data_IF_860823315094
#
_entry.id   IF_860823315094
#
_cell.length_a   1.000
_cell.length_b   1.000
_cell.length_c   1.000
_cell.angle_alpha   90.00
_cell.angle_beta   90.00
_cell.angle_gamma   90.00
#
_symmetry.space_group_name_H-M   'P 1'
#
loop_
_entity.id
_entity.type
_entity.pdbx_description
1 polymer ?
#
# COMPACT_ATOMS: atom_id res chain seq x y z
N UNK A 1 11.03 -12.04 -5.74
CA UNK A 1 9.96 -13.33 -5.90
C UNK A 1 8.94 -14.06 -5.08
N UNK A 2 9.55 -14.25 -3.69
CA UNK A 2 8.58 -14.44 -2.75
C UNK A 2 7.67 -13.46 -2.20
N UNK A 3 8.38 -12.17 -2.21
CA UNK A 3 6.91 -11.25 -1.50
C UNK A 3 5.81 -10.77 -2.76
N UNK A 4 6.38 -11.12 -3.60
CA UNK A 4 5.84 -10.64 -4.80
C UNK A 4 4.24 -11.65 -4.78
N UNK A 5 4.93 -12.69 -4.68
CA UNK A 5 3.69 -13.76 -5.05
C UNK A 5 2.72 -13.93 -4.10
N UNK A 6 3.47 -13.85 -2.46
CA UNK A 6 2.88 -13.23 -1.06
C UNK A 6 1.61 -12.50 -1.29
N UNK A 7 2.37 -11.07 -1.43
CA UNK A 7 1.24 -10.21 -2.04
C UNK A 7 0.27 -10.28 -3.22
N UNK A 8 0.63 -10.88 -4.55
CA UNK A 8 -0.48 -11.24 -5.33
C UNK A 8 -1.57 -12.44 -5.03
N UNK A 9 -1.15 -13.55 -3.78
CA UNK A 9 -2.17 -14.48 -2.87
C UNK A 9 -3.02 -13.55 -2.38
N UNK A 10 -2.22 -12.60 -1.19
CA UNK A 10 -3.63 -11.67 -0.41
C UNK A 10 -4.43 -10.50 -1.07
N UNK A 11 -3.98 -10.10 -2.23
CA UNK A 11 -4.55 -9.42 -3.24
C UNK A 11 -5.85 -9.63 -4.08
N UNK A 12 -5.20 -11.39 -4.04
CA UNK A 12 -6.73 -11.96 -4.70
C UNK A 12 -7.71 -12.57 -3.89
N UNK A 13 -7.70 -12.79 -2.79
CA UNK A 13 -8.00 -13.06 -1.69
C UNK A 13 -9.06 -12.06 -1.23
N UNK A 14 -8.36 -11.20 -1.27
CA UNK A 14 -9.61 -9.64 -0.94
C UNK A 14 -10.58 -9.58 -1.69
N UNK A 15 -9.81 -9.36 -3.14
CA UNK A 15 -10.73 -9.08 -4.16
C UNK A 15 -12.11 -10.17 -4.49
N UNK A 16 -11.75 -11.73 -4.07
CA UNK A 16 -12.45 -12.48 -3.87
C UNK A 16 -13.20 -12.79 -2.70
N UNK A 17 -13.05 -12.04 -1.93
CA UNK A 17 -13.98 -12.20 -0.41
C UNK A 17 -14.63 -10.62 -1.15
N UNK A 18 -14.24 -9.50 -1.57
CA UNK A 18 -15.35 -8.36 -2.13
C UNK A 18 -16.27 -8.72 -3.15
N UNK A 19 -15.90 -9.79 -3.54
CA UNK A 19 -17.24 -10.33 -4.84
C UNK A 19 -18.34 -10.88 -4.40
N UNK A 20 -17.91 -11.62 -3.05
CA UNK A 20 -18.87 -12.71 -2.57
C UNK A 20 -20.11 -12.09 -1.52
N UNK A 21 -19.45 -10.90 -0.97
CA UNK A 21 -19.72 -10.15 0.62
C UNK A 21 -20.21 -8.56 0.04
N UNK A 22 -21.53 -8.69 -0.14
CA UNK A 22 -22.40 -6.92 -0.98
C UNK A 22 -22.23 -5.77 0.16
N UNK A 23 -21.46 -6.33 1.69
CA UNK A 23 -21.39 -5.49 2.95
C UNK A 23 -19.87 -5.41 2.80
N UNK A 24 -19.30 -5.45 2.37
CA UNK A 24 -17.77 -4.95 2.10
C UNK A 24 -17.49 -4.39 0.63
N UNK A 25 -17.99 -3.61 0.36
CA UNK A 25 -17.93 -2.77 -0.69
C UNK A 25 -17.14 -1.59 -0.98
N UNK A 26 -17.01 -0.80 0.72
CA UNK A 26 -16.31 0.28 1.29
C UNK A 26 -15.29 -0.27 2.29
N UNK A 27 -14.29 -1.03 1.64
CA UNK A 27 -12.97 -1.30 2.51
C UNK A 27 -11.58 -0.94 1.80
N UNK A 28 -11.17 0.11 3.22
CA UNK A 28 -9.62 0.46 3.95
C UNK A 28 -8.89 -0.99 3.47
N UNK A 29 -8.09 -1.15 2.75
CA UNK A 29 -6.93 -1.66 2.25
C UNK A 29 -5.63 -1.27 2.91
N UNK A 30 -4.98 -1.68 4.07
CA UNK A 30 -3.44 -1.36 4.61
C UNK A 30 -2.79 -2.37 3.94
N UNK A 31 -1.32 -1.50 3.66
CA UNK A 31 -0.29 -2.81 3.31
C UNK A 31 1.06 -2.16 4.30
N UNK A 32 1.74 -2.76 5.10
CA UNK A 32 2.71 -2.88 5.48
C UNK A 32 3.90 -3.05 5.35
N UNK A 33 4.99 -2.46 4.47
CA UNK A 33 6.34 -2.17 3.33
C UNK A 33 5.67 -3.25 2.51
N UNK A 34 4.86 -3.31 1.73
CA UNK A 34 4.65 -4.50 0.63
C UNK A 34 5.26 -4.52 -0.42
N UNK A 35 6.26 -3.74 -0.49
CA UNK A 35 7.87 -3.31 -1.22
C UNK A 35 9.06 -4.17 -0.85
N UNK A 36 9.23 -4.68 0.22
CA UNK A 36 10.11 -5.14 0.62
C UNK A 36 10.91 -6.26 -0.36
N UNK A 37 11.76 -6.44 -0.56
CA UNK A 37 12.49 -7.58 -1.58
C UNK A 37 11.92 -7.02 -3.12
N UNK A 38 11.41 -5.70 -3.35
CA UNK A 38 11.27 -5.21 -4.56
C UNK A 38 12.41 -4.63 -5.65
N UNK A 39 12.94 -4.69 -6.63
CA UNK A 39 13.53 -3.39 -7.02
C UNK A 39 13.09 -2.68 -7.77
N UNK A 40 13.71 -1.38 -8.10
CA UNK A 40 13.33 -0.44 -8.72
C UNK A 40 12.58 -0.59 -9.52
N UNK A 41 12.70 -1.47 -10.58
CA UNK A 41 11.57 -1.40 -11.88
C UNK A 41 10.43 -1.96 -11.11
N UNK A 42 10.64 -2.77 -10.24
CA UNK A 42 9.06 -3.28 -9.66
C UNK A 42 8.37 -2.65 -8.97
N UNK A 43 9.05 -1.87 -8.54
CA UNK A 43 7.78 -0.74 -7.51
C UNK A 43 7.24 0.21 -8.88
N UNK A 44 7.78 0.50 -9.85
CA UNK A 44 6.88 0.98 -11.05
C UNK A 44 5.45 0.09 -11.26
N UNK A 45 5.43 -1.21 -11.22
CA UNK A 45 4.53 -2.03 -10.86
C UNK A 45 3.46 -2.07 -10.20
N UNK A 46 3.85 -1.47 -8.69
CA UNK A 46 3.25 -1.18 -7.51
C UNK A 46 1.70 -0.27 -7.70
N UNK A 47 2.54 0.83 -8.57
CA UNK A 47 1.22 1.60 -8.98
C UNK A 47 0.39 1.37 -9.63
N UNK A 48 0.49 0.65 -10.72
CA UNK A 48 -0.34 -0.14 -11.81
C UNK A 48 -1.14 -0.99 -11.08
N UNK A 49 -0.80 -2.18 -9.81
CA UNK A 49 -1.58 -2.74 -9.04
C UNK A 49 -2.28 -2.02 -8.19
N UNK A 50 -2.12 -1.17 -7.51
CA UNK A 50 -2.73 -0.44 -6.41
C UNK A 50 -3.63 0.12 -7.56
N UNK A 51 -3.23 0.90 -8.68
CA UNK A 51 -4.84 1.44 -9.41
C UNK A 51 -6.21 0.50 -9.46
N UNK A 52 -5.71 -1.19 -10.23
CA UNK A 52 -6.07 -2.15 -10.46
C UNK A 52 -7.03 -2.47 -9.08
N UNK A 53 -6.87 -1.97 -8.37
CA UNK A 53 -7.27 -2.70 -6.80
C UNK A 53 -8.59 -2.19 -6.74
N UNK A 54 -8.97 -1.15 -7.38
CA UNK A 54 -10.51 -0.64 -6.85
C UNK A 54 -10.91 -0.33 -5.73
N UNK A 55 -9.73 -0.09 -4.77
CA UNK A 55 -10.26 0.01 -3.14
C UNK A 55 -10.42 1.25 -3.24
N UNK A 56 -11.58 2.26 -2.43
CA UNK A 56 -11.76 3.79 -1.64
C UNK A 56 -10.93 3.80 -1.47
N UNK A 57 -10.01 2.94 -0.34
CA UNK A 57 -9.23 3.63 0.20
C UNK A 57 -8.18 2.74 0.62
N UNK A 58 -6.94 3.18 0.22
CA UNK A 58 -5.92 2.57 0.39
C UNK A 58 -4.36 3.11 1.50
N UNK A 59 -3.78 3.24 2.91
CA UNK A 59 -3.16 3.57 3.33
C UNK A 59 -1.51 2.82 2.92
N UNK A 60 -0.93 2.61 2.90
CA UNK A 60 0.41 2.15 2.29
C UNK A 60 1.51 2.95 3.39
N UNK A 61 1.94 1.79 4.45
CA UNK A 61 4.04 2.39 5.33
C UNK A 61 4.45 1.48 4.35
N UNK A 62 5.50 2.52 4.07
CA UNK A 62 6.84 2.14 3.69
C UNK A 62 7.65 3.24 3.68
N UNK A 63 9.15 2.90 3.75
CA UNK A 63 10.25 3.97 3.87
C UNK A 63 10.93 4.23 2.08
N UNK A 64 10.40 3.78 1.22
CA UNK A 64 10.53 3.89 -0.19
C UNK A 64 10.18 5.51 -0.91
N UNK A 65 11.45 6.38 -0.31
CA UNK A 65 10.82 7.74 -1.18
C UNK A 65 9.93 7.71 -2.56
N UNK A 66 10.19 6.80 -3.72
CA UNK A 66 9.73 6.54 -4.99
C UNK A 66 8.75 6.41 -4.66
N UNK A 67 7.91 6.21 -3.81
CA UNK A 67 6.12 5.89 -3.55
C UNK A 67 5.81 7.27 -3.10
N UNK A 68 5.99 8.06 -3.06
CA UNK A 68 5.64 9.69 -2.81
C UNK A 68 5.02 10.06 -3.93
N UNK A 69 5.36 9.45 -5.03
CA UNK A 69 5.25 9.81 -6.58
C UNK A 69 3.75 9.50 -7.47
N UNK A 70 3.55 8.33 -6.32
CA UNK A 70 2.42 7.75 -6.66
C UNK A 70 1.03 7.79 -5.90
N UNK A 71 0.88 8.17 -4.32
CA UNK A 71 -0.18 8.61 -3.42
C UNK A 71 -0.84 9.72 -3.57
N UNK A 72 -1.95 9.73 -3.09
CA UNK A 72 -2.49 11.45 -3.04
C UNK A 72 -2.26 12.19 -1.42
N UNK A 73 -2.14 11.22 -0.91
CA UNK A 73 -1.64 11.81 0.58
C UNK A 73 -0.60 11.43 1.26
N UNK A 74 0.61 12.21 1.79
CA UNK A 74 1.71 12.05 2.13
C UNK A 74 1.75 12.11 3.95
N UNK A 75 1.97 11.20 4.80
CA UNK A 75 2.38 11.12 6.05
C UNK A 75 3.64 10.78 6.73
N UNK A 76 4.52 12.33 6.72
CA UNK A 76 6.00 11.49 7.45
C UNK A 76 5.74 11.47 8.83
N UNK A 77 6.26 10.08 9.23
CA UNK A 77 6.78 9.78 10.50
C UNK A 77 8.17 9.61 10.72
N UNK A 78 8.56 10.26 12.05
CA UNK A 78 10.01 10.45 12.17
C UNK A 78 9.95 10.63 14.05
N UNK A 79 11.37 9.97 14.16
CA UNK A 79 11.16 9.97 15.52
C UNK A 79 12.29 10.95 16.42
N UNK A 80 11.98 11.45 17.00
CA UNK A 80 12.63 12.51 17.64
C UNK A 80 12.55 12.65 19.32
N UNK A 81 13.67 12.38 19.93
CA UNK A 81 14.18 12.73 21.60
C UNK A 81 13.04 10.86 22.01
N UNK A 82 13.06 9.77 21.27
CA UNK A 82 12.03 8.68 21.49
C UNK A 82 10.74 8.89 21.28
N UNK A 83 10.25 10.15 20.87
CA UNK A 83 8.77 10.38 20.38
C UNK A 83 8.58 10.63 19.25
N UNK A 84 7.65 9.45 18.44
CA UNK A 84 7.16 9.86 17.04
C UNK A 84 6.46 10.73 16.91
N UNK A 85 6.45 11.31 15.87
CA UNK A 85 6.22 12.89 15.37
C UNK A 85 5.50 12.51 13.93
N UNK A 86 4.65 13.29 13.57
CA UNK A 86 4.10 12.55 12.06
C UNK A 86 3.52 14.45 11.61
N UNK A 87 4.19 14.29 10.46
CA UNK A 87 3.76 15.50 9.60
C UNK A 87 3.15 14.95 8.27
N UNK A 88 2.18 15.74 7.91
CA UNK A 88 1.27 15.95 6.53
C UNK A 88 2.49 16.45 5.68
N UNK A 89 2.60 16.06 4.43
CA UNK A 89 2.76 16.79 3.47
C UNK A 89 2.35 17.00 2.78
N UNK A 90 2.65 18.65 2.00
CA UNK A 90 1.71 19.40 0.96
C UNK A 90 2.28 18.82 -0.29
#
# INVERSE_FOLDING_TARGET
EKTSIALAYRLTLNSLMRKETESMKSNLLILDEPTDGFSKNQLGKIRELLDELKSEQIVLVSHEKELETYVDNIFQVSKENGLSKIVKMN
#
